data_IF_568199005605
#
_entry.id   IF_568199005605
#
_cell.length_a   1.000
_cell.length_b   1.000
_cell.length_c   1.000
_cell.angle_alpha   90.00
_cell.angle_beta   90.00
_cell.angle_gamma   90.00
#
_symmetry.space_group_name_H-M   'P 1'
#
loop_
_entity.id
_entity.type
_entity.pdbx_description
1 polymer ?
#
# COMPACT_ATOMS: atom_id res chain seq x y z
N UNK A 1 -31.79 12.08 -12.55
CA UNK A 1 -33.22 11.97 -13.25
C UNK A 1 -34.00 13.03 -13.27
N UNK A 2 -34.54 13.36 -14.04
CA UNK A 2 -34.68 14.61 -14.74
C UNK A 2 -35.83 14.70 -14.62
N UNK A 3 -37.06 15.85 -14.04
CA UNK A 3 -38.25 16.32 -14.28
C UNK A 3 -38.10 16.62 -15.62
N UNK A 4 -39.34 16.44 -16.25
CA UNK A 4 -39.59 16.77 -17.92
C UNK A 4 -40.34 18.16 -18.15
N UNK A 5 -40.97 18.15 -16.85
CA UNK A 5 -42.13 20.01 -16.82
C UNK A 5 -40.52 21.21 -16.50
N UNK A 6 -40.11 20.78 -15.75
CA UNK A 6 -39.16 21.85 -14.79
C UNK A 6 -37.82 21.61 -14.76
N UNK A 7 -36.77 20.18 -15.74
CA UNK A 7 -35.87 20.38 -15.96
C UNK A 7 -34.64 20.19 -14.98
N UNK A 8 -34.76 20.51 -13.80
CA UNK A 8 -34.37 20.05 -12.59
C UNK A 8 -34.19 18.40 -12.71
N UNK A 9 -32.78 18.49 -11.95
CA UNK A 9 -32.06 16.90 -11.74
C UNK A 9 -32.49 16.57 -10.53
N UNK A 10 -33.23 15.01 -10.38
CA UNK A 10 -32.97 15.04 -9.40
C UNK A 10 -32.24 13.26 -8.99
N UNK A 11 -31.58 13.72 -7.60
CA UNK A 11 -30.84 12.27 -7.15
C UNK A 11 -31.98 11.39 -7.00
N UNK A 12 -31.59 10.23 -7.59
CA UNK A 12 -32.18 8.92 -7.87
C UNK A 12 -32.26 8.20 -6.21
N UNK A 13 -31.40 8.33 -5.31
CA UNK A 13 -31.01 7.82 -4.15
C UNK A 13 -31.94 8.40 -3.00
N UNK A 14 -32.13 9.75 -3.29
CA UNK A 14 -32.76 10.89 -2.02
C UNK A 14 -33.76 11.50 -2.71
N UNK A 15 -34.48 11.52 -3.93
CA UNK A 15 -35.57 11.77 -4.84
C UNK A 15 -35.40 13.36 -3.95
N UNK A 16 -33.79 14.28 -4.11
CA UNK A 16 -33.86 15.48 -3.81
C UNK A 16 -33.24 16.27 -4.88
N UNK A 17 -33.47 17.18 -5.22
CA UNK A 17 -32.85 18.52 -6.03
C UNK A 17 -31.29 18.10 -6.16
N UNK A 18 -30.22 17.92 -7.35
CA UNK A 18 -29.34 17.95 -6.97
C UNK A 18 -28.59 19.28 -7.20
N UNK A 19 -27.83 19.27 -6.01
CA UNK A 19 -26.79 20.73 -6.26
C UNK A 19 -25.35 20.75 -6.19
N UNK A 20 -24.58 20.98 -6.37
CA UNK A 20 -23.21 20.79 -6.40
C UNK A 20 -22.65 20.18 -4.76
N UNK A 21 -23.28 21.18 -3.90
CA UNK A 21 -22.96 20.93 -2.42
C UNK A 21 -23.72 19.64 -2.59
N UNK A 22 -24.38 18.72 -2.94
CA UNK A 22 -25.16 17.40 -2.42
C UNK A 22 -24.09 16.18 -2.17
N UNK A 23 -23.16 16.39 -2.81
CA UNK A 23 -22.23 14.87 -2.99
C UNK A 23 -21.11 14.90 -1.83
N UNK A 24 -20.88 16.85 -1.16
CA UNK A 24 -19.74 16.95 -0.76
C UNK A 24 -20.09 16.70 0.74
N UNK A 25 -21.71 16.84 1.17
CA UNK A 25 -21.84 16.56 2.79
C UNK A 25 -21.75 14.79 2.47
N UNK A 26 -20.73 14.41 3.79
CA UNK A 26 -20.69 13.05 3.99
C UNK A 26 -21.94 12.27 4.80
N UNK A 27 -22.76 13.28 4.84
CA UNK A 27 -24.17 12.53 5.65
C UNK A 27 -24.95 12.96 4.22
N UNK A 28 -24.73 13.07 3.35
CA UNK A 28 -25.29 13.06 2.09
C UNK A 28 -25.12 11.93 0.84
N UNK A 29 -25.86 11.81 0.08
CA UNK A 29 -25.72 10.63 -0.96
C UNK A 29 -24.57 10.03 -1.62
N UNK A 30 -23.91 9.14 -1.87
CA UNK A 30 -22.42 9.49 -1.85
C UNK A 30 -22.45 9.15 -3.93
N UNK A 31 -21.43 9.89 -3.97
CA UNK A 31 -21.51 9.81 -5.38
C UNK A 31 -21.05 8.63 -6.17
N UNK A 32 -20.50 7.34 -5.49
CA UNK A 32 -21.34 6.04 -5.65
C UNK A 32 -21.84 5.49 -6.38
N UNK A 33 -23.78 6.29 -5.95
CA UNK A 33 -25.02 5.15 -5.63
C UNK A 33 -24.77 4.69 -4.74
N UNK A 34 -24.06 3.85 -4.45
CA UNK A 34 -24.38 2.90 -3.44
C UNK A 34 -24.84 3.45 -1.95
N UNK A 35 -25.87 2.16 -1.62
CA UNK A 35 -26.06 2.53 0.28
C UNK A 35 -25.68 2.60 0.55
N UNK A 36 -25.59 3.27 1.95
CA UNK A 36 -24.88 3.55 2.91
C UNK A 36 -24.71 1.99 3.68
N UNK A 37 -23.24 2.12 4.29
CA UNK A 37 -22.94 1.28 4.92
C UNK A 37 -23.62 0.68 6.26
N UNK A 38 -24.75 -0.04 6.30
CA UNK A 38 -24.83 -0.27 8.17
C UNK A 38 -24.06 0.28 9.05
N UNK A 39 -24.57 0.82 9.61
CA UNK A 39 -24.01 1.41 11.40
C UNK A 39 -22.67 0.40 11.67
N UNK A 40 -23.48 -0.86 11.89
CA UNK A 40 -22.32 -2.24 12.20
C UNK A 40 -21.23 -2.20 11.54
N UNK A 41 -21.62 -2.36 10.13
CA UNK A 41 -20.66 -2.55 9.26
C UNK A 41 -19.59 -1.40 9.27
N UNK A 42 -19.58 0.24 9.27
CA UNK A 42 -18.66 1.19 9.26
C UNK A 42 -17.61 0.99 10.15
N UNK A 43 -18.48 0.57 11.63
CA UNK A 43 -17.75 0.44 12.96
C UNK A 43 -16.53 -0.63 12.71
N UNK A 44 -17.22 -1.64 12.56
CA UNK A 44 -15.93 -2.82 12.27
C UNK A 44 -15.15 -2.40 11.22
N UNK A 45 -15.33 -1.60 10.12
CA UNK A 45 -14.91 -1.47 9.12
C UNK A 45 -13.00 -0.17 9.88
N UNK A 46 -14.04 0.69 10.67
CA UNK A 46 -13.56 1.43 11.03
C UNK A 46 -12.09 0.65 12.13
N UNK A 47 -12.76 -0.10 12.89
CA UNK A 47 -11.74 -0.60 13.37
C UNK A 47 -10.81 -1.49 13.74
N UNK A 48 -11.46 -2.40 12.38
CA UNK A 48 -10.28 -3.04 11.68
C UNK A 48 -9.45 -2.56 10.96
N UNK A 49 -9.62 -1.63 10.05
CA UNK A 49 -8.65 -0.51 9.67
C UNK A 49 -7.39 0.17 11.02
N UNK A 50 -8.26 0.84 12.06
CA UNK A 50 -7.23 1.19 13.39
C UNK A 50 -6.40 0.81 13.89
N UNK A 51 -6.85 -0.97 14.02
CA UNK A 51 -6.38 -1.70 14.76
C UNK A 51 -5.34 -2.71 13.50
N UNK A 52 -5.48 -2.81 12.53
CA UNK A 52 -4.80 -3.47 11.50
C UNK A 52 -3.59 -3.27 10.68
N UNK A 53 -3.75 -1.90 11.19
CA UNK A 53 -2.56 -0.93 10.36
C UNK A 53 -1.06 -0.89 11.65
N UNK A 54 -1.20 -0.89 12.70
CA UNK A 54 -0.37 -0.47 13.83
C UNK A 54 -0.38 -1.89 13.84
N UNK A 55 -0.76 -2.79 13.88
CA UNK A 55 -0.24 -4.33 14.12
C UNK A 55 0.53 -5.06 12.71
N UNK A 56 0.05 -4.59 11.54
CA UNK A 56 1.04 -5.20 10.45
C UNK A 56 2.03 -4.20 10.46
N UNK A 57 2.18 -3.30 10.40
CA UNK A 57 3.40 -2.41 10.65
C UNK A 57 4.28 -2.96 11.53
N UNK A 58 3.80 -3.71 12.78
CA UNK A 58 4.75 -3.85 14.15
C UNK A 58 5.04 -5.12 13.98
N UNK A 59 4.71 -6.21 13.25
CA UNK A 59 4.94 -7.44 12.72
C UNK A 59 6.03 -7.11 11.14
N UNK A 60 5.77 -6.61 10.49
CA UNK A 60 6.64 -6.65 9.64
C UNK A 60 8.00 -5.85 10.03
N UNK A 61 8.47 -4.88 10.67
CA UNK A 61 9.04 -4.05 11.33
C UNK A 61 9.67 -4.90 12.03
N UNK A 62 9.34 -5.92 13.07
CA UNK A 62 10.15 -6.87 14.29
C UNK A 62 10.51 -7.77 13.11
N UNK A 63 9.93 -8.47 12.07
CA UNK A 63 10.81 -9.09 11.25
C UNK A 63 12.21 -8.82 10.61
N UNK A 64 11.76 -7.50 10.01
CA UNK A 64 12.94 -6.64 9.17
C UNK A 64 13.59 -6.49 9.80
N UNK A 65 14.03 -5.89 10.78
CA UNK A 65 15.16 -5.68 11.79
C UNK A 65 15.84 -6.94 11.79
N UNK A 66 16.07 -7.94 12.58
CA UNK A 66 16.67 -9.10 12.72
C UNK A 66 17.45 -9.79 11.26
N UNK A 67 16.22 -9.89 9.89
CA UNK A 67 16.92 -10.13 9.02
C UNK A 67 17.53 -9.12 8.22
N UNK A 68 17.48 -7.72 8.10
CA UNK A 68 18.84 -6.87 7.67
C UNK A 68 19.62 -6.89 8.75
N UNK A 69 19.60 -6.77 10.05
CA UNK A 69 20.82 -7.19 10.93
C UNK A 69 21.72 -8.28 10.61
N UNK A 70 20.87 -9.45 10.38
CA UNK A 70 21.99 -10.64 10.46
C UNK A 70 22.49 -10.98 8.67
N UNK A 71 21.29 -10.83 7.97
CA UNK A 71 21.48 -10.89 6.39
C UNK A 71 22.27 -9.73 5.83
N UNK A 72 22.46 -8.45 6.58
CA UNK A 72 23.67 -7.70 5.82
C UNK A 72 25.00 -7.83 5.75
N UNK A 73 25.64 -8.68 7.06
CA UNK A 73 26.75 -8.73 6.92
C UNK A 73 27.32 -10.47 6.45
N UNK A 74 26.49 -11.05 6.61
CA UNK A 74 26.02 -12.08 5.74
C UNK A 74 26.74 -12.24 4.26
N UNK A 75 25.39 -11.38 3.67
CA UNK A 75 25.88 -10.71 2.30
C UNK A 75 26.94 -10.16 1.72
N UNK A 76 27.57 -8.89 2.95
CA UNK A 76 29.23 -8.62 2.85
C UNK A 76 29.84 -9.31 2.33
N UNK A 77 30.05 -10.03 3.59
CA UNK A 77 30.72 -11.15 3.79
C UNK A 77 31.28 -12.35 2.49
N UNK A 78 29.86 -12.45 1.99
CA UNK A 78 30.09 -13.59 1.18
C UNK A 78 30.39 -12.94 -0.53
N UNK A 79 30.17 -11.80 -0.38
CA UNK A 79 30.28 -10.55 -1.82
C UNK A 79 32.19 -10.48 -1.70
N UNK A 80 32.25 -10.17 -0.17
CA UNK A 80 34.06 -10.31 -0.29
C UNK A 80 34.98 -11.03 -0.91
N UNK A 81 34.12 -12.34 -0.04
CA UNK A 81 34.98 -13.64 -0.08
C UNK A 81 34.95 -13.99 -1.55
N UNK A 82 33.75 -14.12 -2.63
CA UNK A 82 33.89 -14.19 -3.78
C UNK A 82 34.95 -13.33 -4.58
N UNK A 83 34.71 -12.27 -4.19
CA UNK A 83 35.52 -10.68 -5.39
C UNK A 83 37.03 -11.11 -4.82
N UNK A 84 37.20 -11.46 -3.59
CA UNK A 84 38.73 -11.78 -3.01
C UNK A 84 39.47 -13.01 -4.33
N UNK A 85 38.55 -14.34 -4.10
CA UNK A 85 38.78 -15.00 -4.98
C UNK A 85 38.95 -15.04 -6.52
N UNK A 86 38.13 -14.28 -7.09
CA UNK A 86 37.93 -14.20 -8.26
C UNK A 86 39.37 -13.20 -8.57
N UNK A 87 39.75 -12.19 -7.66
CA UNK A 87 41.21 -11.79 -7.97
C UNK A 87 42.06 -12.37 -8.02
N UNK A 88 42.25 -13.57 -6.71
CA UNK A 88 43.18 -14.26 -6.40
C UNK A 88 43.67 -15.65 -7.70
N UNK A 89 42.20 -15.42 -8.27
CA UNK A 89 42.39 -16.74 -9.58
C UNK A 89 42.69 -15.81 -10.61
N UNK A 90 42.28 -14.38 -11.18
CA UNK A 90 42.72 -14.06 -12.21
C UNK A 90 44.19 -12.94 -11.69
N UNK A 91 44.95 -12.78 -10.40
CA UNK A 91 45.92 -12.52 -10.11
C UNK A 91 47.28 -14.16 -10.75
N UNK A 92 46.36 -15.12 -10.56
CA UNK A 92 47.78 -15.94 -11.15
C UNK A 92 47.13 -16.78 -12.14
N UNK A 93 46.47 -16.21 -12.97
CA UNK A 93 46.69 -16.29 -14.38
C UNK A 93 46.80 -15.36 -15.09
N UNK A 94 46.80 -14.47 -14.86
CA UNK A 94 47.99 -13.38 -15.82
C UNK A 94 49.53 -13.37 -15.15
N UNK A 95 50.10 -13.94 -14.03
CA UNK A 95 51.21 -14.53 -13.69
C UNK A 95 51.80 -15.30 -13.99
N UNK A 96 50.72 -16.59 -14.93
CA UNK A 96 51.10 -17.46 -15.35
C UNK A 96 51.04 -16.89 -17.25
N UNK A 97 50.79 -15.98 -17.66
CA UNK A 97 50.49 -15.73 -18.97
C UNK A 97 51.52 -15.32 -19.05
N UNK A 98 52.22 -14.40 -18.45
CA UNK A 98 53.74 -13.13 -18.46
C UNK A 98 55.07 -14.27 -18.10
N UNK A 99 54.90 -15.70 -18.43
CA UNK A 99 56.27 -16.39 -18.15
C UNK A 99 56.32 -17.22 -19.62
#
# INVERSE_FOLDING_TARGET
MSCFICGCEFCWLCLREVRDTHFLSPTGCTFWGRKRWPFRRRICAMLLAAFGTPFILAIVTALAIPGIAIGFPAYLVYKVILSRFIAFTFGTVLAKQNK
#
